data_IF_639255546912
#
_entry.id   IF_639255546912
#
_cell.length_a   1.000
_cell.length_b   1.000
_cell.length_c   1.000
_cell.angle_alpha   90.00
_cell.angle_beta   90.00
_cell.angle_gamma   90.00
#
_symmetry.space_group_name_H-M   'P 1'
#
loop_
_entity.id
_entity.type
_entity.pdbx_description
1 polymer ?
#
# COMPACT_ATOMS: atom_id res chain seq x y z
N UNK A 1 5.58 5.18 14.80
CA UNK A 1 3.92 4.79 14.44
C UNK A 1 4.01 3.42 14.65
N UNK A 2 3.39 2.85 14.53
CA UNK A 2 3.00 1.29 14.28
C UNK A 2 1.57 1.34 13.33
N UNK A 3 1.21 0.66 12.63
CA UNK A 3 0.50 0.91 11.91
C UNK A 3 0.08 -0.93 11.29
N UNK A 4 -1.19 -1.31 11.54
CA UNK A 4 -1.52 -2.61 10.90
C UNK A 4 -2.65 -1.88 10.02
N UNK A 5 -2.93 -2.77 8.69
CA UNK A 5 -4.09 -2.52 7.89
C UNK A 5 -4.51 -3.76 7.64
N UNK A 6 -5.82 -3.54 7.38
CA UNK A 6 -6.26 -5.11 7.53
C UNK A 6 -7.77 -5.09 5.84
N UNK A 7 -7.72 -5.85 5.50
CA UNK A 7 -8.29 -5.62 4.48
C UNK A 7 -8.67 -7.36 4.10
N UNK A 8 -9.78 -7.52 3.95
CA UNK A 8 -10.98 -9.10 4.21
C UNK A 8 -9.40 -10.08 4.55
N UNK A 9 -8.62 -10.60 3.35
CA UNK A 9 -7.91 -11.76 3.72
C UNK A 9 -6.61 -11.50 3.91
N UNK A 10 -6.10 -10.38 3.72
CA UNK A 10 -5.20 -9.30 3.63
C UNK A 10 -4.57 -8.34 5.06
N UNK A 11 -3.53 -8.56 5.26
CA UNK A 11 -3.14 -7.90 6.28
C UNK A 11 -1.13 -7.34 6.14
N UNK A 12 -1.48 -5.92 6.19
CA UNK A 12 -0.37 -5.03 6.17
C UNK A 12 0.27 -5.05 7.45
N UNK A 13 1.06 -4.90 8.08
CA UNK A 13 1.91 -4.43 8.98
C UNK A 13 3.13 -4.04 8.76
N UNK A 14 3.50 -2.64 9.35
CA UNK A 14 4.60 -1.53 9.54
C UNK A 14 4.85 -1.26 10.76
N UNK A 15 5.84 -1.32 11.38
CA UNK A 15 6.50 -0.53 12.74
C UNK A 15 8.01 0.18 12.49
N UNK A 16 8.68 0.55 13.21
CA UNK A 16 10.14 1.18 13.58
C UNK A 16 11.24 0.11 13.78
N UNK A 17 10.84 -1.09 14.06
CA UNK A 17 11.30 -2.18 14.33
C UNK A 17 11.21 -3.42 14.13
N UNK A 18 11.98 -4.33 13.10
CA UNK A 18 11.49 -5.62 12.98
C UNK A 18 11.10 -6.19 14.60
N UNK A 19 11.74 -6.18 15.63
CA UNK A 19 11.24 -6.61 17.00
C UNK A 19 10.02 -6.88 17.13
N UNK A 20 9.82 -4.80 17.48
CA UNK A 20 8.32 -5.11 17.46
C UNK A 20 6.92 -5.35 16.34
N UNK A 21 7.48 -5.46 15.14
CA UNK A 21 6.46 -6.19 14.51
C UNK A 21 6.95 -7.15 14.39
N UNK A 22 7.80 -8.09 14.56
CA UNK A 22 7.67 -9.73 15.33
C UNK A 22 7.00 -9.98 16.35
N UNK A 23 7.00 -8.99 17.40
CA UNK A 23 6.12 -9.35 18.87
C UNK A 23 4.64 -8.99 18.18
N UNK A 24 4.22 -8.19 17.62
CA UNK A 24 2.66 -8.18 16.84
C UNK A 24 2.53 -9.30 15.98
N UNK A 25 3.68 -9.70 14.91
CA UNK A 25 2.97 -10.92 14.41
C UNK A 25 2.64 -12.17 15.38
N UNK A 26 3.56 -12.52 16.25
CA UNK A 26 3.39 -13.38 17.14
C UNK A 26 2.26 -13.77 18.27
N UNK A 27 1.76 -12.37 18.95
CA UNK A 27 0.46 -12.02 18.89
C UNK A 27 -0.57 -12.32 18.61
N UNK A 28 -0.72 -11.82 17.26
CA UNK A 28 -1.69 -12.14 16.18
C UNK A 28 -2.00 -13.51 15.47
N UNK A 29 -0.79 -14.57 15.90
CA UNK A 29 -0.79 -15.72 15.25
C UNK A 29 -1.54 -16.68 16.15
N UNK A 30 -0.68 -16.18 17.85
CA UNK A 30 -1.59 -16.43 19.20
C UNK A 30 -3.74 -16.66 19.16
N UNK A 31 -3.76 -15.58 18.30
CA UNK A 31 -5.57 -15.32 18.48
C UNK A 31 -6.13 -15.45 16.95
N UNK A 32 -5.66 -15.53 15.71
CA UNK A 32 -5.99 -15.74 14.84
C UNK A 32 -4.80 -16.58 13.56
N UNK A 33 -4.99 -17.67 13.47
CA UNK A 33 -4.01 -18.62 12.52
C UNK A 33 -3.19 -17.34 11.19
N UNK A 34 -1.73 -16.95 11.32
CA UNK A 34 -1.85 -15.86 9.96
C UNK A 34 -1.05 -16.84 9.58
N UNK A 35 -0.99 -16.55 8.23
CA UNK A 35 0.63 -17.06 7.44
C UNK A 35 1.20 -15.72 7.05
N UNK A 36 2.60 -16.11 7.48
CA UNK A 36 3.63 -14.90 7.64
C UNK A 36 4.32 -14.52 5.91
N UNK A 37 3.51 -14.16 5.26
CA UNK A 37 4.33 -13.87 3.81
C UNK A 37 5.73 -12.59 3.71
N UNK A 38 6.76 -13.18 3.52
CA UNK A 38 7.75 -12.72 3.35
C UNK A 38 7.52 -10.85 3.10
N UNK A 39 8.24 -10.32 3.32
CA UNK A 39 8.47 -8.47 3.29
C UNK A 39 7.22 -8.30 2.41
N UNK A 40 6.57 -7.68 2.28
CA UNK A 40 5.09 -7.69 1.18
C UNK A 40 6.23 -6.67 0.21
N UNK A 41 5.70 -7.16 -0.82
CA UNK A 41 5.79 -6.27 -2.25
C UNK A 41 5.25 -5.89 -3.44
N UNK A 42 3.61 -6.72 -3.00
CA UNK A 42 2.51 -5.96 -3.12
C UNK A 42 1.53 -5.98 -2.22
N UNK A 43 0.60 -5.34 -2.02
CA UNK A 43 -0.57 -5.53 -1.22
C UNK A 43 -2.06 -4.39 -2.20
N UNK A 44 -3.13 -5.14 -1.79
CA UNK A 44 -4.40 -4.88 -2.75
C UNK A 44 -3.86 -4.03 -4.49
N UNK A 45 -2.91 -4.46 -4.97
CA UNK A 45 -2.76 -3.39 -6.13
C UNK A 45 -1.60 -3.10 -5.89
N UNK A 46 -1.32 -2.14 -5.01
CA UNK A 46 0.24 -1.61 -4.82
C UNK A 46 1.70 -2.46 -4.46
N UNK A 47 2.56 -2.07 -4.85
CA UNK A 47 3.83 -2.20 -5.32
C UNK A 47 4.22 -1.66 -3.88
N UNK A 48 4.82 -2.50 -3.40
CA UNK A 48 5.63 -1.66 -2.09
C UNK A 48 7.07 -1.76 -2.64
N UNK A 49 7.94 -0.60 -2.54
CA UNK A 49 9.41 -0.58 -2.96
C UNK A 49 10.25 -0.36 -1.47
N UNK A 50 11.30 -1.09 -0.83
CA UNK A 50 11.87 -0.50 0.02
C UNK A 50 13.15 0.04 -0.41
N UNK A 51 13.46 1.45 -0.22
CA UNK A 51 15.02 2.39 -0.23
C UNK A 51 15.56 2.38 1.16
N UNK A 52 16.57 2.28 0.85
CA UNK A 52 17.42 3.25 2.29
C UNK A 52 16.34 4.42 3.40
N UNK A 53 16.37 5.26 2.15
CA UNK A 53 15.59 6.28 2.30
C UNK A 53 14.12 6.06 3.50
N UNK A 54 13.35 5.47 3.01
CA UNK A 54 12.13 4.97 3.08
C UNK A 54 11.29 3.97 2.75
N UNK A 55 9.75 3.61 2.72
CA UNK A 55 9.36 2.98 1.47
C UNK A 55 8.31 4.09 0.48
N UNK A 56 8.68 3.89 -0.71
CA UNK A 56 8.02 4.26 -1.83
C UNK A 56 6.75 2.90 -1.95
N UNK A 57 5.78 3.37 -2.26
CA UNK A 57 4.44 2.54 -2.56
C UNK A 57 4.10 3.28 -3.83
N UNK A 58 3.22 2.25 -5.18
CA UNK A 58 2.70 2.56 -5.97
C UNK A 58 1.92 1.52 -6.80
N UNK A 59 0.81 1.95 -8.06
CA UNK A 59 0.05 1.62 -8.47
C UNK A 59 0.41 1.32 -9.99
N UNK A 60 1.80 1.96 -10.58
CA UNK A 60 2.02 2.03 -11.53
C UNK A 60 1.46 0.33 -12.54
N UNK A 61 2.13 -0.83 -11.62
CA UNK A 61 1.63 -2.11 -12.27
C UNK A 61 0.21 -2.49 -12.25
N UNK A 62 -0.48 -2.25 -11.44
CA UNK A 62 -2.11 -2.22 -11.57
C UNK A 62 -2.73 -1.05 -12.15
N UNK A 63 -2.19 -0.08 -12.73
CA UNK A 63 -2.61 0.66 -13.65
C UNK A 63 -2.45 0.28 -15.01
N UNK A 64 -1.32 -0.38 -15.65
CA UNK A 64 -0.87 -0.46 -16.28
C UNK A 64 -1.44 -2.16 -17.00
N UNK A 65 -1.68 -2.86 -16.10
CA UNK A 65 -2.54 -3.96 -16.31
C UNK A 65 -3.93 -3.61 -16.51
N UNK A 66 -4.15 -2.70 -16.40
CA UNK A 66 -5.99 -2.30 -16.38
C UNK A 66 -5.63 -1.70 -17.80
N UNK A 67 -5.27 -0.66 -17.88
CA UNK A 67 -4.81 -0.34 -19.44
C UNK A 67 -4.34 -1.31 -20.69
N UNK A 68 -3.17 -2.18 -20.40
CA UNK A 68 -3.84 -3.32 -21.37
C UNK A 68 -4.60 -3.87 -21.41
N UNK A 69 -5.34 -4.51 -20.08
CA UNK A 69 -6.86 -5.10 -20.40
C UNK A 69 -7.96 -4.17 -21.08
N UNK A 70 -8.46 -3.43 -21.38
CA UNK A 70 -9.12 -2.81 -21.60
C UNK A 70 -8.89 -2.39 -23.12
N UNK A 71 -7.19 -2.62 -23.48
CA UNK A 71 -7.11 -2.37 -24.63
C UNK A 71 -6.40 -0.99 -25.20
N UNK A 72 -6.38 -0.03 -24.36
CA UNK A 72 -5.80 1.40 -24.51
C UNK A 72 -4.40 1.66 -24.07
N UNK A 73 -3.87 0.67 -24.73
CA UNK A 73 -2.35 0.96 -24.79
C UNK A 73 -1.57 1.87 -25.34
N UNK A 74 -2.40 1.99 -26.40
CA UNK A 74 -1.95 2.98 -27.79
C UNK A 74 -3.12 4.31 -27.92
N UNK A 75 -4.10 4.40 -26.85
CA UNK A 75 -4.34 5.79 -26.89
C UNK A 75 -3.51 6.85 -26.49
N UNK A 76 -3.73 7.76 -26.50
CA UNK A 76 -3.27 9.21 -26.11
C UNK A 76 -3.32 9.69 -24.67
N UNK A 77 -2.26 10.01 -24.25
CA UNK A 77 -2.41 10.09 -22.87
C UNK A 77 -4.03 11.67 -22.56
N UNK A 78 -4.76 11.44 -21.91
CA UNK A 78 -5.70 12.14 -21.66
C UNK A 78 -4.98 13.12 -20.62
N UNK A 79 -5.52 14.23 -20.64
CA UNK A 79 -5.48 15.63 -19.56
C UNK A 79 -6.16 15.17 -18.63
N UNK A 80 -6.18 14.33 -17.64
CA UNK A 80 -6.76 14.56 -16.35
C UNK A 80 -6.37 14.92 -15.70
N UNK A 81 -6.90 16.15 -15.23
CA UNK A 81 -6.25 16.58 -13.78
C UNK A 81 -6.44 16.66 -12.58
N UNK A 82 -5.49 15.80 -12.37
CA UNK A 82 -5.09 15.81 -11.24
C UNK A 82 -5.02 17.27 -10.18
N UNK A 83 -6.16 17.04 -9.41
CA UNK A 83 -6.93 18.47 -8.78
C UNK A 83 -5.43 18.75 -7.96
N UNK A 84 -4.77 20.38 -8.08
CA UNK A 84 -3.62 20.69 -8.03
C UNK A 84 -3.48 20.25 -6.13
N UNK A 85 -4.44 20.16 -5.31
CA UNK A 85 -4.72 20.22 -3.74
C UNK A 85 -3.42 18.72 -3.58
N UNK A 86 -3.34 17.26 -4.30
CA UNK A 86 -2.85 16.30 -3.80
C UNK A 86 -1.17 16.41 -3.81
N UNK A 87 -0.67 16.92 -4.35
CA UNK A 87 0.54 17.08 -5.30
C UNK A 87 1.40 16.70 -3.94
N UNK A 88 1.11 17.96 -2.98
CA UNK A 88 2.11 18.12 -1.49
C UNK A 88 1.75 17.18 -0.97
N UNK A 89 0.55 16.37 -0.85
CA UNK A 89 -0.16 15.58 0.14
C UNK A 89 0.43 13.71 -0.46
N UNK A 90 0.96 13.63 -1.34
CA UNK A 90 1.47 12.62 -2.35
C UNK A 90 2.69 12.05 -1.73
N UNK A 91 3.07 12.55 -0.75
CA UNK A 91 5.03 12.70 -0.78
C UNK A 91 5.20 11.85 1.00
N UNK A 92 4.37 12.20 1.79
CA UNK A 92 4.13 11.90 3.18
C UNK A 92 2.13 11.63 3.75
N UNK A 93 1.47 12.23 3.20
CA UNK A 93 0.25 12.09 3.68
C UNK A 93 -0.32 11.29 3.29
N UNK A 94 -0.02 9.95 1.59
CA UNK A 94 -1.25 8.73 1.33
C UNK A 94 -1.43 7.88 2.30
N UNK A 95 -0.18 7.75 2.82
CA UNK A 95 -0.40 6.63 4.23
C UNK A 95 -1.51 7.15 5.70
N UNK A 96 -1.50 8.38 5.66
CA UNK A 96 -2.75 8.50 6.95
C UNK A 96 -4.20 8.80 6.06
N UNK A 97 -4.40 9.14 4.97
CA UNK A 97 -5.66 9.37 4.22
C UNK A 97 -6.52 7.69 3.66
N UNK A 98 -5.81 7.40 3.12
CA UNK A 98 -6.32 6.18 3.00
C UNK A 98 -7.17 5.38 4.16
N UNK A 99 -6.29 5.16 5.70
CA UNK A 99 -6.95 4.97 6.55
C UNK A 99 -8.08 5.49 7.27
N UNK A 100 -8.29 7.29 6.87
CA UNK A 100 -9.50 7.93 7.38
C UNK A 100 -10.30 7.94 6.33
N UNK A 101 -9.71 7.29 5.24
CA UNK A 101 -11.70 7.04 4.29
C UNK A 101 -12.41 5.24 4.52
N UNK A 102 -11.82 5.13 5.46
CA UNK A 102 -12.54 3.88 5.89
C UNK A 102 -13.08 4.03 7.11
N UNK A 103 -12.66 4.69 8.26
CA UNK A 103 -14.01 5.46 9.10
C UNK A 103 -14.78 6.81 8.73
N UNK A 104 -15.12 7.18 7.35
CA UNK A 104 -16.17 7.98 7.12
C UNK A 104 -16.94 7.56 5.70
#
# INVERSE_FOLDING_TARGET
MRILLVYVDDMLLTGPSESQILVVKQFLDSKITIKDLWPAKYFLGLEIARLATGTSMTQHKFIRDIIQDVGLTSCKPAHTPLTLGLSSLLKLHHFCRILNLIEG
#
